data_IF_966188915395
#
_entry.id   IF_966188915395
#
_cell.length_a   1.000
_cell.length_b   1.000
_cell.length_c   1.000
_cell.angle_alpha   90.00
_cell.angle_beta   90.00
_cell.angle_gamma   90.00
#
_symmetry.space_group_name_H-M   'P 1'
#
loop_
_entity.id
_entity.type
_entity.pdbx_description
1 polymer ?
#
# COMPACT_ATOMS: atom_id res chain seq x y z
N UNK A 1 -30.82 8.32 -12.52
CA UNK A 1 -30.39 9.32 -13.51
C UNK A 1 -29.16 10.45 -12.82
N UNK A 2 -28.07 10.48 -12.96
CA UNK A 2 -26.85 11.81 -12.36
C UNK A 2 -27.53 12.97 -12.85
N UNK A 3 -27.79 13.99 -11.63
CA UNK A 3 -27.69 15.10 -12.08
C UNK A 3 -26.77 15.87 -12.78
N UNK A 4 -26.56 16.94 -13.63
CA UNK A 4 -25.29 17.58 -14.52
C UNK A 4 -24.71 18.12 -13.00
N UNK A 5 -25.60 18.54 -12.28
CA UNK A 5 -25.23 19.64 -10.81
C UNK A 5 -24.40 18.58 -9.82
N UNK A 6 -23.77 17.39 -9.99
CA UNK A 6 -23.07 16.36 -9.00
C UNK A 6 -21.47 16.34 -9.62
N UNK A 7 -21.70 17.40 -11.03
CA UNK A 7 -19.73 17.97 -11.17
C UNK A 7 -19.59 18.78 -10.47
N UNK A 8 -20.55 19.52 -9.92
CA UNK A 8 -20.32 20.95 -9.27
C UNK A 8 -20.29 21.08 -7.67
N UNK A 9 -18.69 21.05 -7.60
CA UNK A 9 -18.37 21.44 -6.35
C UNK A 9 -18.18 22.83 -5.72
N UNK A 10 -18.86 23.54 -4.84
CA UNK A 10 -19.26 24.76 -4.61
C UNK A 10 -17.85 24.98 -3.67
N UNK A 11 -17.78 25.95 -3.35
CA UNK A 11 -16.48 26.86 -2.18
C UNK A 11 -17.21 26.12 -1.24
N UNK A 12 -17.92 26.31 -0.82
CA UNK A 12 -18.24 25.68 0.91
C UNK A 12 -18.05 24.39 1.31
N UNK A 13 -18.37 23.69 0.12
CA UNK A 13 -17.95 22.00 0.03
C UNK A 13 -16.53 22.14 0.11
N UNK A 14 -15.25 22.79 -0.66
CA UNK A 14 -14.50 22.51 -0.17
C UNK A 14 -14.01 22.99 0.84
N UNK A 15 -14.55 23.63 1.81
CA UNK A 15 -14.38 24.21 3.30
C UNK A 15 -14.79 22.71 4.14
N UNK A 16 -15.74 22.00 3.47
CA UNK A 16 -15.92 20.83 4.40
C UNK A 16 -14.93 19.84 4.33
N UNK A 17 -14.41 19.35 3.14
CA UNK A 17 -13.51 19.04 2.73
C UNK A 17 -12.04 19.18 3.15
N UNK A 18 -11.64 20.13 3.43
CA UNK A 18 -10.61 20.90 4.19
C UNK A 18 -10.77 20.53 5.49
N UNK A 19 -11.18 21.07 6.35
CA UNK A 19 -11.98 20.04 7.65
C UNK A 19 -12.22 18.86 7.63
N UNK A 20 -12.21 18.03 7.12
CA UNK A 20 -11.96 17.07 7.14
C UNK A 20 -10.32 15.89 6.52
N UNK A 21 -9.67 17.18 6.43
CA UNK A 21 -8.21 17.05 5.70
C UNK A 21 -8.24 16.32 4.45
N UNK A 22 -9.23 16.68 3.69
CA UNK A 22 -8.88 16.69 2.47
C UNK A 22 -8.88 17.36 1.50
N UNK A 23 -7.72 17.50 0.55
CA UNK A 23 -7.55 18.57 -0.57
C UNK A 23 -7.90 18.87 -1.75
N UNK A 24 -8.18 20.18 -1.91
CA UNK A 24 -9.24 20.32 -3.30
C UNK A 24 -9.27 19.81 -4.36
N UNK A 25 -7.44 19.27 -4.52
CA UNK A 25 -7.20 18.36 -5.75
C UNK A 25 -7.71 16.93 -5.69
N UNK A 26 -7.91 16.93 -4.42
CA UNK A 26 -8.05 15.43 -4.09
C UNK A 26 -10.01 15.17 -4.24
N UNK A 27 -10.54 15.81 -4.05
CA UNK A 27 -11.60 15.97 -4.51
C UNK A 27 -11.89 15.91 -5.80
N UNK A 28 -12.04 16.87 -6.24
CA UNK A 28 -11.38 16.73 -7.60
C UNK A 28 -11.28 15.60 -8.43
N UNK A 29 -10.03 14.81 -8.33
CA UNK A 29 -9.59 13.65 -8.44
C UNK A 29 -10.75 12.17 -8.11
N UNK A 30 -11.50 12.54 -7.02
CA UNK A 30 -12.35 11.58 -6.74
C UNK A 30 -13.48 11.41 -7.48
N UNK A 31 -14.39 13.04 -7.87
CA UNK A 31 -15.26 13.29 -8.71
C UNK A 31 -15.09 13.02 -9.93
N UNK A 32 -14.28 13.56 -10.66
CA UNK A 32 -14.05 13.80 -12.07
C UNK A 32 -13.15 12.52 -12.48
N UNK A 33 -12.70 11.71 -12.20
CA UNK A 33 -11.56 10.91 -12.70
C UNK A 33 -12.05 9.83 -11.95
N UNK A 34 -12.41 9.37 -10.84
CA UNK A 34 -12.57 8.14 -10.05
C UNK A 34 -14.05 7.96 -10.04
N UNK A 35 -15.15 8.86 -10.53
CA UNK A 35 -16.27 9.11 -10.68
C UNK A 35 -16.91 8.44 -9.24
N UNK A 36 -16.51 8.87 -8.05
CA UNK A 36 -16.88 8.97 -6.59
C UNK A 36 -18.27 9.36 -6.74
N UNK A 37 -19.22 9.52 -6.01
CA UNK A 37 -20.28 10.42 -5.51
C UNK A 37 -19.73 11.82 -4.97
N UNK A 38 -20.12 12.77 -4.45
CA UNK A 38 -19.66 13.92 -4.15
C UNK A 38 -19.80 13.97 -2.74
N UNK A 39 -20.70 13.03 -2.32
CA UNK A 39 -20.68 12.90 -0.31
C UNK A 39 -19.59 12.13 -0.09
N UNK A 40 -19.49 11.20 -0.53
CA UNK A 40 -18.32 10.26 -0.40
C UNK A 40 -16.90 10.78 -0.78
N UNK A 41 -16.82 11.52 -1.78
CA UNK A 41 -15.74 12.40 -1.78
C UNK A 41 -15.22 13.29 -1.14
N UNK A 42 -15.87 14.10 -0.36
CA UNK A 42 -16.15 15.40 0.46
C UNK A 42 -15.69 14.60 2.05
N UNK A 43 -16.38 13.41 2.14
CA UNK A 43 -15.97 13.04 3.57
C UNK A 43 -15.35 12.39 4.13
N UNK A 44 -14.92 10.86 2.90
CA UNK A 44 -13.83 9.77 3.26
C UNK A 44 -12.69 10.49 3.24
N UNK A 45 -11.91 10.51 4.46
CA UNK A 45 -10.15 10.77 4.50
C UNK A 45 -9.32 10.05 3.61
N UNK A 46 -8.51 10.64 3.10
CA UNK A 46 -7.28 9.78 2.42
C UNK A 46 -6.99 8.80 3.61
N UNK A 47 -6.62 7.29 2.75
CA UNK A 47 -5.56 6.88 3.41
C UNK A 47 -3.91 7.19 3.57
N UNK A 48 -3.98 7.07 4.49
CA UNK A 48 -2.23 7.24 5.46
C UNK A 48 -1.23 6.53 4.70
N UNK A 49 -0.59 6.86 3.50
CA UNK A 49 0.50 5.60 3.72
C UNK A 49 1.58 6.47 4.60
N UNK A 50 1.99 5.09 5.05
CA UNK A 50 3.06 5.14 6.18
C UNK A 50 4.18 5.46 5.39
N UNK A 51 5.14 6.44 5.53
CA UNK A 51 6.46 6.39 5.27
C UNK A 51 7.42 5.99 6.52
N UNK A 52 8.24 5.14 6.13
CA UNK A 52 9.48 4.60 6.48
C UNK A 52 10.57 5.34 6.14
N UNK A 53 11.69 5.83 7.19
CA UNK A 53 13.00 6.34 7.00
C UNK A 53 13.86 5.56 6.33
N UNK A 54 15.20 6.39 6.18
CA UNK A 54 16.02 6.06 5.17
C UNK A 54 16.83 4.58 5.94
N UNK A 55 16.52 4.84 7.40
CA UNK A 55 17.27 3.48 8.08
C UNK A 55 16.61 2.19 7.59
N UNK A 56 15.61 2.27 7.86
CA UNK A 56 14.84 1.10 7.06
C UNK A 56 15.31 0.77 5.87
N UNK A 57 14.99 1.72 5.03
CA UNK A 57 15.76 1.37 3.53
C UNK A 57 17.39 0.76 3.38
N UNK A 58 18.08 1.13 4.30
CA UNK A 58 19.39 0.69 4.27
C UNK A 58 18.91 -0.43 4.38
N UNK A 59 18.44 -0.81 5.95
CA UNK A 59 18.39 -2.20 6.09
C UNK A 59 18.02 -3.21 5.06
N UNK A 60 16.89 -2.69 4.38
CA UNK A 60 15.98 -3.46 3.26
C UNK A 60 17.20 -4.02 2.24
N UNK A 61 17.96 -2.83 1.71
CA UNK A 61 18.54 -3.12 0.68
C UNK A 61 19.73 -3.94 1.27
N UNK A 62 20.19 -4.22 2.57
CA UNK A 62 20.90 -5.15 3.36
C UNK A 62 20.90 -6.58 3.40
N UNK A 63 19.66 -6.32 3.28
CA UNK A 63 18.58 -8.20 3.53
C UNK A 63 18.12 -8.38 1.83
N UNK A 64 18.41 -7.75 1.10
CA UNK A 64 18.16 -8.10 -0.58
C UNK A 64 16.08 -7.79 -0.55
N UNK A 65 15.60 -7.52 0.36
CA UNK A 65 14.29 -6.78 0.04
C UNK A 65 13.42 -5.58 -0.59
N UNK A 66 13.30 -5.90 -1.08
CA UNK A 66 12.33 -4.99 -2.15
C UNK A 66 11.52 -4.44 -1.18
N UNK A 67 11.15 -2.69 -1.75
CA UNK A 67 10.39 -2.39 -0.36
C UNK A 67 9.28 -2.55 -0.53
N UNK A 68 8.66 -2.95 -2.15
CA UNK A 68 7.72 -3.66 -1.98
C UNK A 68 6.89 -4.97 -1.72
N UNK A 69 7.85 -5.57 -1.47
CA UNK A 69 7.63 -6.40 -0.29
C UNK A 69 7.78 -6.72 1.22
N UNK A 70 7.92 -5.35 1.10
CA UNK A 70 8.14 -5.19 3.00
C UNK A 70 7.21 -4.09 2.97
N UNK A 71 6.53 -3.77 2.77
CA UNK A 71 5.13 -2.58 2.55
C UNK A 71 3.76 -3.89 2.11
N UNK A 72 3.98 -4.58 1.20
CA UNK A 72 2.90 -5.99 1.76
C UNK A 72 3.16 -6.59 2.77
N UNK A 73 4.33 -7.08 3.50
CA UNK A 73 4.28 -7.49 4.87
C UNK A 73 3.96 -6.87 5.75
N UNK A 74 4.08 -5.36 5.51
CA UNK A 74 3.08 -4.46 6.80
C UNK A 74 1.99 -4.79 7.19
N UNK A 75 1.70 -4.56 4.98
CA UNK A 75 -0.31 -4.47 5.28
C UNK A 75 -0.62 -5.96 5.76
N UNK A 76 0.06 -6.93 5.68
CA UNK A 76 -0.34 -8.31 6.08
C UNK A 76 -0.22 -7.73 7.71
N UNK A 77 0.06 -7.20 8.63
CA UNK A 77 0.36 -6.75 10.03
C UNK A 77 1.58 -7.17 10.33
N UNK A 78 2.62 -7.38 9.82
CA UNK A 78 4.07 -7.72 10.26
C UNK A 78 4.60 -6.59 10.81
N UNK A 79 5.42 -6.98 12.02
CA UNK A 79 6.18 -6.00 12.55
C UNK A 79 7.17 -5.48 11.39
N UNK A 80 7.78 -4.49 12.06
CA UNK A 80 8.43 -3.79 10.63
C UNK A 80 10.16 -4.63 10.84
N UNK A 81 10.65 -5.14 11.88
CA UNK A 81 11.71 -5.76 12.04
C UNK A 81 11.46 -7.28 11.44
N UNK A 82 10.34 -8.07 11.42
CA UNK A 82 9.84 -8.90 10.83
C UNK A 82 10.00 -8.81 9.23
N UNK A 83 9.19 -8.09 9.00
CA UNK A 83 8.98 -7.91 7.11
C UNK A 83 10.39 -7.09 6.54
N UNK A 84 11.30 -6.50 7.14
CA UNK A 84 12.68 -6.22 6.81
C UNK A 84 13.65 -6.88 7.34
N UNK A 85 13.51 -8.51 7.87
CA UNK A 85 14.66 -9.36 8.35
C UNK A 85 14.25 -11.03 7.33
N UNK A 86 12.85 -11.14 7.19
CA UNK A 86 12.92 -12.53 6.68
C UNK A 86 12.84 -12.52 5.59
N UNK A 87 13.46 -13.45 5.01
CA UNK A 87 13.93 -14.17 3.72
C UNK A 87 12.91 -13.90 2.70
N UNK A 88 12.81 -13.71 1.61
CA UNK A 88 12.45 -13.67 0.23
C UNK A 88 12.16 -14.99 0.09
N UNK A 89 11.50 -15.96 0.08
CA UNK A 89 10.94 -17.43 -0.28
C UNK A 89 11.02 -17.32 -2.10
N UNK A 90 12.01 -17.18 -2.90
CA UNK A 90 11.76 -17.48 -4.11
C UNK A 90 11.57 -19.05 -4.94
N UNK A 91 10.71 -18.79 -5.77
CA UNK A 91 10.56 -20.10 -6.02
C UNK A 91 11.28 -21.23 -6.59
N UNK A 92 12.25 -21.08 -7.40
CA UNK A 92 14.05 -21.42 -7.20
C UNK A 92 14.35 -22.13 -6.12
N UNK A 93 14.40 -21.42 -4.81
CA UNK A 93 14.90 -21.59 -3.51
C UNK A 93 14.14 -22.67 -3.03
N UNK A 94 13.02 -22.48 -2.91
CA UNK A 94 11.89 -23.13 -2.43
C UNK A 94 12.03 -24.69 -3.33
N UNK A 95 12.29 -24.60 -4.85
CA UNK A 95 12.78 -26.14 -5.82
C UNK A 95 14.32 -26.80 -5.11
N UNK A 96 14.64 -25.65 -4.91
CA UNK A 96 16.41 -26.23 -4.81
C UNK A 96 16.46 -27.02 -3.16
N UNK A 97 15.79 -26.41 -2.55
CA UNK A 97 15.32 -26.44 -1.16
C UNK A 97 14.91 -28.52 -1.11
N UNK A 98 13.57 -28.37 -1.64
CA UNK A 98 12.89 -29.61 -1.87
C UNK A 98 13.99 -30.48 -2.91
N UNK A 99 14.87 -30.62 -3.72
CA UNK A 99 15.40 -31.30 -4.20
C UNK A 99 16.83 -31.74 -3.55
N UNK A 100 17.41 -31.00 -2.75
CA UNK A 100 18.63 -31.17 -1.44
C UNK A 100 17.45 -32.01 -0.93
N UNK A 101 16.39 -31.60 -0.08
CA UNK A 101 15.85 -32.71 0.57
C UNK A 101 15.92 -34.24 0.65
N UNK A 102 15.40 -34.05 -0.76
CA UNK A 102 14.88 -35.37 -1.85
C UNK A 102 16.29 -36.03 -1.99
N UNK A 103 17.33 -35.61 -2.45
CA UNK A 103 18.62 -36.19 -2.32
C UNK A 103 19.44 -36.59 -1.12
N UNK A 104 18.84 -35.69 0.30
CA UNK A 104 19.70 -36.43 1.23
C UNK A 104 18.64 -37.90 2.05
N UNK A 105 17.48 -37.91 2.06
CA UNK A 105 16.70 -38.98 1.91
C UNK A 105 17.09 -40.19 1.30
N UNK A 106 17.79 -40.44 0.12
CA UNK A 106 18.25 -41.12 -0.64
C UNK A 106 19.98 -41.87 -0.54
N UNK A 107 19.99 -40.86 0.44
CA UNK A 107 21.67 -40.85 0.54
C UNK A 107 21.77 -41.51 2.03
N UNK A 108 21.09 -41.70 2.82
CA UNK A 108 21.02 -42.03 4.29
C UNK A 108 19.70 -43.22 4.50
#
# INVERSE_FOLDING_TARGET
MMDVYDYYITPEEYKIAESNGISKELVNKRVRLYAWDKHSAILLAPNKIKKYDESIKALLKVNGISEATFYKRISYGWTVERAATESVNFRKDIINKMINARRRNING
#
